data_IF_796952969846
#
_entry.id   IF_796952969846
#
_cell.length_a   1.000
_cell.length_b   1.000
_cell.length_c   1.000
_cell.angle_alpha   90.00
_cell.angle_beta   90.00
_cell.angle_gamma   90.00
#
_symmetry.space_group_name_H-M   'P 1'
#
loop_
_entity.id
_entity.type
_entity.pdbx_description
1 polymer ?
#
# COMPACT_ATOMS: atom_id res chain seq x y z
N UNK A 1 22.69 -1.88 -24.62
CA UNK A 1 21.37 -1.60 -24.67
C UNK A 1 21.59 -1.50 -23.15
N UNK A 2 21.05 -0.62 -22.11
CA UNK A 2 20.67 -1.50 -20.35
C UNK A 2 19.48 -1.40 -20.05
N UNK A 3 19.46 -2.52 -19.68
CA UNK A 3 18.13 -3.28 -18.78
C UNK A 3 17.64 -2.00 -17.69
N UNK A 4 16.15 -1.18 -18.37
CA UNK A 4 15.72 -0.12 -17.18
C UNK A 4 14.45 -1.11 -16.32
N UNK A 5 14.83 -0.88 -15.17
CA UNK A 5 13.56 -1.98 -14.21
C UNK A 5 12.38 -0.17 -13.53
N UNK A 6 11.34 -0.20 -14.28
CA UNK A 6 10.16 -0.08 -13.49
C UNK A 6 9.71 -0.36 -11.96
N UNK A 7 9.82 0.46 -11.44
CA UNK A 7 9.15 -0.36 -10.03
C UNK A 7 7.57 0.81 -9.83
N UNK A 8 6.99 0.12 -9.90
CA UNK A 8 5.07 1.04 -9.42
C UNK A 8 5.23 0.76 -7.78
N UNK A 9 5.14 1.75 -6.89
CA UNK A 9 4.76 1.69 -5.39
C UNK A 9 3.41 2.22 -5.38
N UNK A 10 2.80 0.99 -4.36
CA UNK A 10 1.26 1.16 -4.48
C UNK A 10 0.85 1.34 -2.90
N UNK A 11 0.63 2.34 -2.61
CA UNK A 11 0.04 2.89 -1.10
C UNK A 11 -1.34 2.05 -0.61
N UNK A 12 -1.17 1.60 0.44
CA UNK A 12 -2.66 0.88 0.61
C UNK A 12 -3.65 1.96 1.56
N UNK A 13 -4.60 1.51 1.75
CA UNK A 13 -6.40 2.20 2.36
C UNK A 13 -5.56 2.81 3.39
N UNK A 14 -5.60 4.51 2.94
CA UNK A 14 -5.56 5.71 4.05
C UNK A 14 -4.74 6.58 3.62
N UNK A 15 -4.93 7.75 4.76
CA UNK A 15 -4.20 9.56 3.99
C UNK A 15 -3.08 9.38 3.96
N UNK A 16 -2.27 8.49 3.16
CA UNK A 16 -0.89 8.34 2.49
C UNK A 16 -0.77 9.56 1.23
N UNK A 17 -0.02 10.75 1.56
CA UNK A 17 -0.33 11.72 0.06
C UNK A 17 1.31 11.52 -0.90
N UNK A 18 1.14 12.14 -1.52
CA UNK A 18 2.34 12.11 -2.27
C UNK A 18 3.70 12.38 -1.79
N UNK A 19 4.52 11.49 -2.71
CA UNK A 19 5.73 11.26 -2.16
C UNK A 19 6.00 10.60 -0.54
N UNK A 20 5.15 9.67 -0.30
CA UNK A 20 4.60 8.69 0.75
C UNK A 20 6.20 7.69 0.65
N UNK A 21 6.43 7.14 -0.84
CA UNK A 21 7.46 6.51 -0.73
C UNK A 21 8.76 6.73 -1.21
N UNK A 22 9.66 8.24 -1.07
CA UNK A 22 10.64 9.01 -1.43
C UNK A 22 11.74 8.03 -0.85
N UNK A 23 11.54 7.77 1.05
CA UNK A 23 12.05 7.23 1.57
C UNK A 23 12.88 5.99 0.85
N UNK A 24 11.93 5.72 0.83
CA UNK A 24 11.79 3.84 0.49
C UNK A 24 12.58 3.83 -0.85
N UNK A 25 12.25 4.69 -1.73
CA UNK A 25 13.11 4.82 -3.48
C UNK A 25 13.94 5.33 -2.91
N UNK A 26 14.79 5.95 -2.34
CA UNK A 26 16.17 6.51 -1.92
C UNK A 26 17.19 5.43 -1.61
N UNK A 27 16.31 4.39 -0.40
CA UNK A 27 17.24 3.63 0.20
C UNK A 27 17.26 2.06 -0.67
N UNK A 28 16.00 2.11 -2.29
CA UNK A 28 16.41 0.91 -2.77
C UNK A 28 17.39 1.58 -3.71
N UNK A 29 17.68 2.55 -4.28
CA UNK A 29 18.42 3.16 -5.27
C UNK A 29 19.78 3.23 -4.64
N UNK A 30 19.97 3.44 -3.60
CA UNK A 30 21.23 2.90 -2.26
C UNK A 30 21.75 1.84 -2.92
N UNK A 31 20.74 1.09 -2.35
CA UNK A 31 21.12 -0.48 -1.94
C UNK A 31 21.25 -1.00 -3.02
N UNK A 32 20.56 -1.01 -4.32
CA UNK A 32 20.83 -1.04 -5.78
C UNK A 32 22.22 -0.63 -6.06
N UNK A 33 22.46 0.61 -6.15
CA UNK A 33 24.18 1.03 -6.28
C UNK A 33 25.40 -0.14 -5.62
N UNK A 34 25.43 -0.02 -4.23
CA UNK A 34 25.91 -1.26 -3.97
C UNK A 34 25.92 -2.20 -3.94
N UNK A 35 25.03 -2.90 -4.31
CA UNK A 35 25.41 -4.88 -4.74
C UNK A 35 25.38 -4.81 -6.38
N UNK A 36 25.88 -3.50 -7.06
CA UNK A 36 26.01 -3.46 -8.32
C UNK A 36 27.74 -3.18 -8.07
N UNK A 37 28.31 -2.57 -6.97
CA UNK A 37 29.13 -2.44 -6.94
C UNK A 37 30.10 -3.40 -6.67
N UNK A 38 29.39 -4.41 -5.62
CA UNK A 38 30.31 -5.33 -5.18
C UNK A 38 30.05 -7.01 -6.22
N UNK A 39 29.31 -6.50 -6.97
CA UNK A 39 29.40 -7.47 -8.52
C UNK A 39 30.46 -6.98 -9.53
N UNK A 40 31.11 -5.83 -9.43
CA UNK A 40 32.35 -5.70 -10.15
C UNK A 40 31.72 -4.62 -11.41
N UNK A 41 30.29 -4.14 -11.40
CA UNK A 41 29.25 -3.59 -12.61
C UNK A 41 29.13 -2.03 -11.96
N UNK A 42 29.86 -1.44 -10.99
CA UNK A 42 29.90 -0.41 -10.29
C UNK A 42 30.49 1.54 -11.30
N UNK A 43 30.98 1.00 -12.45
CA UNK A 43 30.88 1.95 -13.63
C UNK A 43 29.87 1.75 -14.71
N UNK A 44 28.54 1.24 -14.52
CA UNK A 44 27.79 1.23 -15.82
C UNK A 44 27.03 2.13 -16.00
N UNK A 45 27.61 2.79 -17.56
CA UNK A 45 27.16 4.13 -17.86
C UNK A 45 25.30 3.80 -17.70
N UNK A 46 24.33 4.78 -17.29
CA UNK A 46 23.09 4.84 -17.28
C UNK A 46 22.76 3.97 -15.74
N UNK A 47 23.19 3.60 -14.51
CA UNK A 47 22.75 3.18 -13.74
C UNK A 47 22.11 4.06 -12.57
N UNK A 48 22.40 5.39 -12.77
CA UNK A 48 21.47 6.40 -12.15
C UNK A 48 20.14 6.44 -12.48
N UNK A 49 19.63 5.67 -13.89
CA UNK A 49 18.50 6.06 -14.69
C UNK A 49 18.18 4.36 -14.82
N UNK A 50 19.09 3.20 -14.13
CA UNK A 50 18.08 1.71 -13.89
C UNK A 50 16.91 1.59 -13.44
N UNK A 51 16.99 2.52 -12.21
CA UNK A 51 15.29 2.35 -11.40
C UNK A 51 14.45 4.06 -11.86
N UNK A 52 13.21 2.96 -12.37
CA UNK A 52 12.37 4.37 -12.46
C UNK A 52 10.72 4.03 -11.63
N UNK A 53 10.96 4.88 -10.87
CA UNK A 53 10.40 4.66 -9.71
C UNK A 53 8.32 5.63 -10.39
N UNK A 54 7.32 4.82 -9.96
CA UNK A 54 5.92 5.52 -9.74
C UNK A 54 5.56 5.41 -8.70
N UNK A 55 4.65 5.96 -8.16
CA UNK A 55 3.69 6.50 -7.29
C UNK A 55 2.50 5.63 -8.02
N UNK A 56 1.52 4.85 -7.35
CA UNK A 56 0.05 4.78 -7.40
C UNK A 56 -0.85 5.18 -6.17
N UNK A 57 -1.15 6.50 -6.39
CA UNK A 57 -2.04 7.31 -4.75
C UNK A 57 -3.46 6.58 -4.85
N UNK A 58 -3.60 5.95 -4.48
CA UNK A 58 -5.00 5.49 -4.19
C UNK A 58 -5.93 6.54 -3.29
N UNK A 59 -5.59 7.45 -2.26
CA UNK A 59 -6.18 8.18 -1.71
C UNK A 59 -6.82 9.32 -2.50
N UNK A 60 -5.99 10.09 -3.90
CA UNK A 60 -6.68 10.84 -5.05
C UNK A 60 -8.08 10.10 -5.11
N UNK A 61 -8.47 9.22 -4.87
CA UNK A 61 -9.66 8.22 -5.65
C UNK A 61 -10.79 8.27 -4.67
N UNK A 62 -10.30 7.50 -3.12
CA UNK A 62 -10.84 6.93 -2.80
C UNK A 62 -11.01 7.63 -1.33
N UNK A 63 -10.33 9.24 -1.35
CA UNK A 63 -10.23 9.77 -0.12
C UNK A 63 -11.68 10.44 0.37
N UNK A 64 -12.07 11.32 -0.61
CA UNK A 64 -13.36 12.00 -0.97
C UNK A 64 -14.36 11.23 -0.39
N UNK A 65 -14.78 10.29 -1.11
CA UNK A 65 -15.76 8.79 -0.22
C UNK A 65 -15.45 8.60 1.17
N UNK A 66 -14.13 8.40 1.23
CA UNK A 66 -13.76 8.23 2.72
C UNK A 66 -14.04 9.41 3.89
N UNK A 67 -13.75 10.40 3.91
CA UNK A 67 -14.15 11.81 4.26
C UNK A 67 -16.12 11.89 4.35
N UNK A 68 -16.47 11.52 3.76
CA UNK A 68 -17.82 11.97 3.63
C UNK A 68 -18.20 10.74 4.54
N UNK A 69 -18.44 9.32 3.57
CA UNK A 69 -18.65 8.03 4.76
C UNK A 69 -18.42 8.78 6.53
N UNK A 70 -17.37 9.28 6.55
CA UNK A 70 -16.54 9.68 8.16
C UNK A 70 -17.55 10.25 8.75
N UNK A 71 -17.59 11.63 8.11
CA UNK A 71 -18.79 12.86 8.86
C UNK A 71 -19.73 12.09 8.54
N UNK A 72 -20.59 11.67 7.36
CA UNK A 72 -21.91 10.98 8.14
C UNK A 72 -22.00 9.96 9.26
N UNK A 73 -20.91 9.42 9.64
CA UNK A 73 -20.46 8.63 10.72
C UNK A 73 -20.73 9.06 12.35
N UNK A 74 -19.99 10.42 12.25
CA UNK A 74 -18.56 10.90 13.31
C UNK A 74 -19.74 11.79 13.67
N UNK A 75 -20.73 13.00 12.35
CA UNK A 75 -20.70 14.77 12.92
C UNK A 75 -22.22 14.39 12.27
N UNK A 76 -22.89 13.28 11.79
CA UNK A 76 -24.26 13.58 11.66
C UNK A 76 -25.07 13.61 12.78
N UNK A 77 -25.94 14.41 12.89
CA UNK A 77 -26.98 14.70 14.02
C UNK A 77 -28.10 13.37 14.48
N UNK A 78 -28.29 12.66 13.24
CA UNK A 78 -28.95 11.90 13.11
C UNK A 78 -28.78 10.38 13.50
N UNK A 79 -27.42 9.93 13.31
CA UNK A 79 -26.77 9.19 13.58
C UNK A 79 -26.14 9.24 15.22
N UNK A 80 -27.50 8.05 15.74
CA UNK A 80 -27.44 7.75 17.23
C UNK A 80 -26.01 6.06 16.82
N UNK A 81 -25.16 5.75 16.41
CA UNK A 81 -24.23 4.21 16.14
C UNK A 81 -23.29 4.79 17.23
N UNK A 82 -23.74 3.59 18.17
CA UNK A 82 -22.13 3.14 18.97
C UNK A 82 -21.20 2.69 18.16
N UNK A 83 -20.26 3.42 17.34
CA UNK A 83 -19.22 2.76 16.60
C UNK A 83 -18.29 1.78 17.29
N UNK A 84 -17.97 2.16 18.56
CA UNK A 84 -17.25 0.71 19.54
C UNK A 84 -17.98 -0.63 19.10
N UNK A 85 -19.54 -0.76 19.38
CA UNK A 85 -19.79 -1.86 19.44
C UNK A 85 -19.90 -2.47 17.85
N UNK A 86 -19.97 -1.23 16.65
CA UNK A 86 -20.19 -1.29 15.25
C UNK A 86 -18.68 -2.23 14.95
N UNK A 87 -17.83 -1.52 15.35
CA UNK A 87 -16.44 -2.20 14.89
C UNK A 87 -16.36 -3.46 15.62
N UNK A 88 -16.41 -3.78 17.24
CA UNK A 88 -16.55 -4.85 17.66
C UNK A 88 -17.29 -5.84 16.72
N UNK A 89 -18.44 -5.90 16.44
CA UNK A 89 -19.29 -6.70 16.03
C UNK A 89 -18.34 -7.10 14.28
N UNK A 90 -18.18 -5.74 13.51
CA UNK A 90 -17.02 -6.19 12.14
C UNK A 90 -15.94 -6.88 12.40
N UNK A 91 -15.22 -7.02 13.40
CA UNK A 91 -13.74 -7.20 13.68
C UNK A 91 -14.37 -9.13 14.27
N UNK A 92 -15.77 -9.08 14.43
CA UNK A 92 -15.87 -10.46 15.31
C UNK A 92 -16.15 -11.18 14.01
N UNK A 93 -17.51 -10.77 13.53
CA UNK A 93 -18.02 -11.64 12.19
C UNK A 93 -16.76 -11.37 10.87
N UNK A 94 -16.11 -10.06 10.60
CA UNK A 94 -14.94 -10.51 9.57
C UNK A 94 -14.15 -11.70 10.16
N UNK A 95 -13.08 -11.52 11.24
CA UNK A 95 -12.53 -12.74 11.85
C UNK A 95 -13.63 -13.92 11.22
N UNK A 96 -13.94 -13.90 11.74
CA UNK A 96 -15.27 -15.40 11.10
C UNK A 96 -15.21 -15.49 9.94
N UNK A 97 -15.62 -14.59 9.34
CA UNK A 97 -15.50 -14.94 7.49
C UNK A 97 -14.30 -15.37 7.19
N UNK A 98 -13.02 -14.60 7.60
CA UNK A 98 -12.16 -15.36 7.03
C UNK A 98 -11.40 -16.21 7.51
N UNK A 99 -11.72 -16.87 8.50
CA UNK A 99 -11.81 -18.25 9.53
C UNK A 99 -11.99 -19.41 8.38
N UNK A 100 -13.53 -19.02 7.53
CA UNK A 100 -14.21 -19.81 7.09
C UNK A 100 -13.50 -19.92 5.40
N UNK A 101 -13.14 -19.04 5.12
CA UNK A 101 -12.06 -18.47 3.97
C UNK A 101 -10.64 -19.75 3.72
N UNK A 102 -10.53 -20.02 5.33
CA UNK A 102 -9.06 -20.93 5.33
C UNK A 102 -9.57 -22.72 5.19
N UNK A 103 -11.07 -23.18 5.52
CA UNK A 103 -11.76 -24.39 5.60
C UNK A 103 -11.87 -24.68 3.67
N UNK A 104 -12.01 -23.89 2.82
CA UNK A 104 -12.05 -24.30 1.38
C UNK A 104 -10.86 -24.77 0.68
N UNK A 105 -9.98 -24.59 1.01
CA UNK A 105 -8.76 -24.73 0.24
C UNK A 105 -8.02 -26.05 0.47
N UNK A 106 -8.30 -26.71 1.62
CA UNK A 106 -7.84 -28.05 2.09
C UNK A 106 -8.91 -29.23 1.62
N UNK A 107 -10.12 -28.83 0.77
CA UNK A 107 -10.50 -29.86 0.42
C UNK A 107 -10.55 -30.57 -1.22
N UNK A 108 -9.62 -30.11 -2.00
CA UNK A 108 -9.67 -30.91 -2.93
C UNK A 108 -7.84 -31.38 -3.05
N UNK A 109 -7.70 -32.45 -2.15
CA UNK A 109 -6.94 -33.96 -2.35
C UNK A 109 -7.24 -34.87 -3.35
#
# INVERSE_FOLDING_TARGET
MGTRLAIFIVHGIGDQKKGFSHDMQENLRSNFKKALQHMGQGDREGQDDALIFREGLWADITQDGEDTLKNRMFNDPDTDVDWIKARKFFVDYLGDAISYFRVMLISGV
#
